data_IF_680232212108
#
_entry.id   IF_680232212108
#
_cell.length_a   1.000
_cell.length_b   1.000
_cell.length_c   1.000
_cell.angle_alpha   90.00
_cell.angle_beta   90.00
_cell.angle_gamma   90.00
#
_symmetry.space_group_name_H-M   'P 1'
#
loop_
_entity.id
_entity.type
_entity.pdbx_description
1 polymer ?
#
# COMPACT_ATOMS: atom_id res chain seq x y z
N UNK A 1 -32.09 -6.99 2.36
CA UNK A 1 -30.22 -7.15 3.31
C UNK A 1 -29.10 -8.60 2.61
N UNK A 2 -28.93 -7.90 1.42
CA UNK A 2 -27.67 -8.66 0.66
C UNK A 2 -27.19 -9.05 1.57
N UNK A 3 -26.96 -10.47 1.72
CA UNK A 3 -25.88 -11.08 2.59
C UNK A 3 -24.58 -10.50 2.36
N UNK A 4 -23.73 -9.74 2.45
CA UNK A 4 -21.93 -9.25 2.09
C UNK A 4 -21.31 -10.53 2.38
N UNK A 5 -20.89 -11.18 1.73
CA UNK A 5 -19.97 -12.20 2.11
C UNK A 5 -18.54 -11.78 2.81
N UNK A 6 -18.55 -12.94 4.03
CA UNK A 6 -17.00 -12.55 5.02
C UNK A 6 -15.81 -11.80 3.91
N UNK A 7 -15.70 -12.74 2.38
CA UNK A 7 -14.76 -12.60 1.43
C UNK A 7 -14.99 -10.32 1.05
N UNK A 8 -15.67 -10.42 0.70
CA UNK A 8 -16.00 -8.92 0.33
C UNK A 8 -15.87 -7.36 1.55
N UNK A 9 -16.28 -7.92 2.45
CA UNK A 9 -15.63 -7.72 4.11
C UNK A 9 -14.37 -7.05 4.12
N UNK A 10 -13.67 -8.52 3.98
CA UNK A 10 -12.03 -8.49 4.42
C UNK A 10 -11.71 -7.91 2.91
N UNK A 11 -12.28 -7.83 1.55
CA UNK A 11 -11.59 -7.11 0.44
C UNK A 11 -11.70 -5.49 0.66
N UNK A 12 -12.88 -4.86 1.15
CA UNK A 12 -13.09 -3.46 1.31
C UNK A 12 -12.02 -3.17 2.23
N UNK A 13 -11.45 -4.06 3.46
CA UNK A 13 -10.72 -3.33 4.37
C UNK A 13 -9.34 -3.52 3.93
N UNK A 14 -8.89 -4.62 3.04
CA UNK A 14 -7.59 -4.58 2.63
C UNK A 14 -7.28 -3.31 1.61
N UNK A 15 -8.37 -3.14 0.90
CA UNK A 15 -8.50 -1.85 -0.04
C UNK A 15 -8.09 -0.71 1.12
N UNK A 16 -8.94 -0.27 1.90
CA UNK A 16 -8.60 0.78 2.84
C UNK A 16 -7.57 0.78 3.20
N UNK A 17 -7.06 -0.33 4.10
CA UNK A 17 -5.36 -0.67 4.53
C UNK A 17 -4.42 -0.07 3.65
N UNK A 18 -4.80 -0.86 2.59
CA UNK A 18 -4.10 -0.64 1.13
C UNK A 18 -3.52 1.21 0.87
N UNK A 19 -4.77 1.63 1.36
CA UNK A 19 -4.68 3.37 1.07
C UNK A 19 -4.41 4.16 2.18
N UNK A 20 -4.22 3.57 3.25
CA UNK A 20 -4.17 3.85 4.48
C UNK A 20 -2.22 3.88 4.18
N UNK A 21 -1.88 2.77 3.90
CA UNK A 21 -0.65 2.19 3.96
C UNK A 21 0.13 3.35 2.36
N UNK A 22 -0.82 3.98 1.81
CA UNK A 22 0.04 4.44 0.75
C UNK A 22 0.10 6.10 1.29
N UNK A 23 -0.66 6.86 1.98
CA UNK A 23 -0.52 7.65 2.57
C UNK A 23 0.53 7.40 3.61
N UNK A 24 0.83 6.79 4.33
CA UNK A 24 1.25 6.84 5.28
C UNK A 24 2.92 6.75 4.86
N UNK A 25 2.91 5.82 3.61
CA UNK A 25 4.60 5.97 2.95
C UNK A 25 4.83 7.94 2.23
N UNK A 26 3.56 7.70 1.58
CA UNK A 26 3.90 9.36 0.96
C UNK A 26 4.02 10.19 2.08
N UNK A 27 3.03 10.23 3.09
CA UNK A 27 3.82 11.63 4.71
C UNK A 27 4.89 11.29 5.01
N UNK A 28 5.33 9.39 5.11
CA UNK A 28 6.49 9.60 6.04
C UNK A 28 7.75 9.28 4.96
N UNK A 29 7.54 8.48 4.56
CA UNK A 29 8.36 7.57 3.43
C UNK A 29 8.95 8.73 2.63
N UNK A 30 8.16 9.34 2.04
CA UNK A 30 8.49 10.37 0.88
C UNK A 30 9.46 11.41 1.64
N UNK A 31 9.44 12.18 3.00
CA UNK A 31 10.50 12.85 3.88
C UNK A 31 11.67 12.22 3.60
N UNK A 32 11.90 10.93 3.98
CA UNK A 32 13.44 10.78 4.11
C UNK A 32 13.71 10.70 2.37
N UNK A 33 13.36 11.06 1.63
CA UNK A 33 13.82 11.07 0.04
C UNK A 33 14.57 12.87 0.26
N UNK A 34 13.63 13.24 1.26
CA UNK A 34 14.24 14.96 1.01
C UNK A 34 14.98 15.42 1.66
N UNK A 35 15.48 14.21 2.97
CA UNK A 35 16.01 14.20 3.83
C UNK A 35 18.00 14.37 3.93
N UNK A 36 18.27 13.65 3.25
CA UNK A 36 19.36 13.27 2.32
C UNK A 36 19.80 14.09 1.14
N UNK A 37 21.09 15.17 1.33
CA UNK A 37 21.17 16.01 0.17
C UNK A 37 22.15 14.95 -0.82
N UNK A 38 22.45 13.63 -0.44
CA UNK A 38 22.98 12.79 -1.27
C UNK A 38 21.66 11.71 -1.24
N UNK A 39 21.60 11.48 -3.22
CA UNK A 39 20.43 10.33 -3.37
C UNK A 39 20.94 9.46 -3.02
N UNK A 40 20.95 8.77 -1.41
CA UNK A 40 21.86 7.47 -1.51
C UNK A 40 20.77 6.36 -1.74
N UNK A 41 21.69 5.29 -2.47
CA UNK A 41 20.63 3.70 -2.93
C UNK A 41 19.60 3.33 -1.79
N UNK A 42 19.61 3.30 -0.30
CA UNK A 42 18.84 2.94 0.10
C UNK A 42 17.26 4.30 0.59
N UNK A 43 17.69 5.38 -0.33
CA UNK A 43 16.29 5.93 -0.43
C UNK A 43 15.41 5.81 -1.52
N UNK A 44 16.29 5.09 -1.96
CA UNK A 44 15.93 4.79 -3.87
C UNK A 44 14.67 3.45 -3.41
N UNK A 45 16.17 2.50 -2.86
CA UNK A 45 15.14 1.23 -2.25
C UNK A 45 14.25 0.83 -1.28
N UNK A 46 14.04 2.10 -0.44
CA UNK A 46 12.52 2.40 0.21
C UNK A 46 11.49 2.62 -0.59
N UNK A 47 11.85 3.42 -1.68
CA UNK A 47 10.95 3.60 -2.55
C UNK A 47 10.06 2.32 -3.44
N UNK A 48 10.98 1.74 -3.91
CA UNK A 48 10.65 0.72 -4.50
C UNK A 48 9.99 -0.37 -3.72
N UNK A 49 10.24 -0.93 -2.31
CA UNK A 49 9.55 -1.53 -1.66
C UNK A 49 8.39 -1.10 -1.00
N UNK A 50 8.28 -0.02 -0.64
CA UNK A 50 6.91 0.90 -0.63
C UNK A 50 6.09 0.69 -1.84
N UNK A 51 6.46 1.40 -2.87
CA UNK A 51 5.91 0.87 -4.10
C UNK A 51 5.25 -0.50 -4.29
N UNK A 52 6.08 -1.50 -4.62
CA UNK A 52 6.39 -2.59 -4.74
C UNK A 52 5.16 -3.71 -3.74
N UNK A 53 5.11 -3.26 -1.99
CA UNK A 53 4.43 -3.74 -1.42
C UNK A 53 2.73 -3.20 -1.16
N UNK A 54 2.98 -1.35 -1.62
CA UNK A 54 1.60 -1.33 -1.80
C UNK A 54 1.05 -1.58 -3.42
N UNK A 55 1.10 -2.08 -4.49
CA UNK A 55 0.75 -3.09 -5.63
C UNK A 55 0.56 -4.37 -4.54
N UNK A 56 1.34 -5.15 -4.04
CA UNK A 56 0.56 -6.30 -3.41
C UNK A 56 -0.18 -6.24 -2.63
N UNK A 57 -0.28 -5.36 -2.05
CA UNK A 57 -1.11 -5.48 -0.74
C UNK A 57 -3.01 -5.14 -2.04
N UNK A 58 -2.93 -3.99 -3.31
CA UNK A 58 -4.22 -3.79 -4.14
C UNK A 58 -4.07 -5.01 -5.08
N UNK A 59 -3.12 -6.00 -5.70
CA UNK A 59 -3.28 -7.29 -5.72
C UNK A 59 -3.74 -8.14 -4.74
N UNK A 60 -3.96 -8.45 -3.93
CA UNK A 60 -4.46 -9.80 -2.85
C UNK A 60 -5.71 -8.68 -2.67
N UNK A 61 -5.83 -7.82 -2.21
CA UNK A 61 -7.25 -7.03 -1.98
C UNK A 61 -8.50 -7.80 -3.72
N UNK A 62 -7.54 -7.24 -5.01
CA UNK A 62 -8.13 -7.45 -6.08
C UNK A 62 -8.65 -8.96 -5.98
N UNK A 63 -7.60 -9.40 -5.57
CA UNK A 63 -8.04 -11.12 -5.69
C UNK A 63 -8.97 -11.70 -4.79
N UNK A 64 -9.21 -11.04 -3.59
CA UNK A 64 -9.95 -11.28 -3.00
C UNK A 64 -11.65 -10.93 -3.28
N UNK A 65 -11.52 -10.04 -3.45
CA UNK A 65 -12.74 -9.42 -4.36
C UNK A 65 -13.33 -9.91 -5.42
N UNK A 66 -12.46 -9.98 -6.33
CA UNK A 66 -12.55 -10.79 -7.75
C UNK A 66 -12.94 -12.30 -7.23
N UNK A 67 -13.77 -13.18 -7.89
CA UNK A 67 -14.52 -13.84 -7.63
C UNK A 67 -13.35 -14.79 -8.92
#
# INVERSE_FOLDING_TARGET
MAKETFKDVLGKYFIDLSKLAFAALVLGGLIVIFQDDELDTGALSMFLVGSAASTFFVLVAKSLIKK
#
